data_IF_877315926694
#
_entry.id   IF_877315926694
#
_cell.length_a   1.000
_cell.length_b   1.000
_cell.length_c   1.000
_cell.angle_alpha   90.00
_cell.angle_beta   90.00
_cell.angle_gamma   90.00
#
_symmetry.space_group_name_H-M   'P 1'
#
loop_
_entity.id
_entity.type
_entity.pdbx_description
1 polymer ?
#
# COMPACT_ATOMS: atom_id res chain seq x y z
N UNK A 1 6.33 36.60 -16.03
CA UNK A 1 7.68 36.28 -15.03
C UNK A 1 7.68 34.69 -14.81
N UNK A 2 8.47 34.24 -14.90
CA UNK A 2 8.55 32.77 -15.03
C UNK A 2 9.98 32.44 -13.86
N UNK A 3 8.42 31.96 -12.58
CA UNK A 3 9.46 31.24 -11.47
C UNK A 3 9.41 30.11 -11.57
N UNK A 4 10.80 29.57 -12.22
CA UNK A 4 11.07 27.87 -11.95
C UNK A 4 12.65 28.10 -10.95
N UNK A 5 11.86 28.19 -9.58
CA UNK A 5 12.35 27.32 -8.11
C UNK A 5 12.88 26.57 -8.29
N UNK A 6 14.12 26.39 -8.87
CA UNK A 6 14.60 24.97 -8.74
C UNK A 6 15.06 24.95 -7.38
N UNK A 7 13.98 23.62 -7.04
CA UNK A 7 13.76 22.73 -5.74
C UNK A 7 15.33 22.01 -5.84
N UNK A 8 16.13 22.29 -4.91
CA UNK A 8 16.96 21.66 -4.55
C UNK A 8 16.89 20.21 -3.86
N UNK A 9 16.23 18.91 -4.32
CA UNK A 9 15.84 17.95 -3.25
C UNK A 9 16.80 17.08 -2.63
N UNK A 10 17.11 16.95 -1.50
CA UNK A 10 17.65 16.70 -0.75
C UNK A 10 17.55 15.07 -0.72
N UNK A 11 17.80 14.04 -1.60
CA UNK A 11 17.52 12.84 -1.84
C UNK A 11 17.73 11.80 -0.66
N UNK A 12 17.77 12.05 0.94
CA UNK A 12 18.09 11.22 1.70
C UNK A 12 17.02 10.59 2.39
N UNK A 13 15.80 10.62 1.84
CA UNK A 13 14.52 10.03 2.43
C UNK A 13 14.15 9.20 0.85
N UNK A 14 14.21 7.79 1.65
CA UNK A 14 14.21 6.68 0.91
C UNK A 14 12.67 6.29 0.75
N UNK A 15 11.56 7.06 0.82
CA UNK A 15 10.41 6.40 1.42
C UNK A 15 8.79 7.08 0.09
N UNK A 16 9.57 8.92 0.26
CA UNK A 16 8.78 9.39 -0.45
C UNK A 16 9.32 10.04 -1.39
N UNK A 17 8.34 10.37 -2.75
CA UNK A 17 8.46 10.69 -4.07
C UNK A 17 8.10 12.11 -4.32
N UNK A 18 8.88 13.44 -4.36
CA UNK A 18 8.11 14.23 -5.09
C UNK A 18 7.08 14.55 -6.04
N UNK A 19 7.00 13.22 -7.02
CA UNK A 19 5.87 12.96 -8.42
C UNK A 19 4.67 13.02 -7.33
N UNK A 20 4.30 11.82 -6.04
CA UNK A 20 3.61 12.08 -6.06
C UNK A 20 2.48 12.88 -5.05
N UNK A 21 3.12 14.10 -4.92
CA UNK A 21 3.28 15.54 -4.22
C UNK A 21 2.47 16.20 -5.18
N UNK A 22 2.86 16.16 -6.49
CA UNK A 22 2.52 17.49 -7.40
C UNK A 22 1.21 16.83 -7.57
N UNK A 23 1.13 15.34 -8.59
CA UNK A 23 -0.20 15.03 -8.57
C UNK A 23 -1.46 15.36 -7.80
N UNK A 24 -1.13 15.36 -6.15
CA UNK A 24 -2.08 15.33 -5.36
C UNK A 24 -2.29 16.95 -5.20
N UNK A 25 -1.80 17.83 -5.14
CA UNK A 25 -1.74 19.35 -5.06
C UNK A 25 -3.13 20.04 -6.43
N UNK A 26 -2.60 18.92 -7.82
CA UNK A 26 -3.17 19.67 -8.64
C UNK A 26 -4.76 19.66 -8.87
N UNK A 27 -5.20 18.04 -8.07
CA UNK A 27 -6.36 17.78 -8.32
C UNK A 27 -7.72 18.28 -7.08
N UNK A 28 -6.67 18.82 -6.13
CA UNK A 28 -7.85 18.90 -4.67
C UNK A 28 -8.00 19.74 -4.29
N UNK A 29 -8.53 21.07 -5.33
CA UNK A 29 -9.06 22.12 -5.29
C UNK A 29 -10.64 21.99 -5.11
N UNK A 30 -11.04 20.71 -5.42
CA UNK A 30 -12.66 20.10 -5.97
C UNK A 30 -13.08 19.16 -4.83
N UNK A 31 -12.42 19.02 -3.61
CA UNK A 31 -12.60 18.10 -2.86
C UNK A 31 -12.76 18.97 -1.26
N UNK A 32 -13.64 20.09 -1.15
CA UNK A 32 -13.53 20.41 0.17
C UNK A 32 -14.12 20.06 1.36
N UNK A 33 -14.46 19.11 1.42
CA UNK A 33 -14.93 18.56 2.56
C UNK A 33 -14.91 17.45 3.44
N UNK A 34 -13.66 16.83 2.48
CA UNK A 34 -13.65 15.09 3.34
C UNK A 34 -12.36 15.17 4.39
N UNK A 35 -12.18 15.48 5.34
CA UNK A 35 -11.47 13.98 6.29
C UNK A 35 -11.10 15.43 7.18
N UNK A 36 -11.33 14.75 8.73
CA UNK A 36 -10.60 15.08 9.83
C UNK A 36 -9.37 14.96 9.72
N UNK A 37 -8.84 14.16 9.17
CA UNK A 37 -7.45 14.01 8.94
C UNK A 37 -6.52 15.22 8.18
N UNK A 38 -7.17 15.81 7.40
CA UNK A 38 -6.17 16.60 6.89
C UNK A 38 -6.52 18.08 7.48
N UNK A 39 -7.31 18.24 8.50
CA UNK A 39 -7.65 19.74 8.96
C UNK A 39 -6.61 19.42 10.34
N UNK A 40 -6.76 18.12 10.58
CA UNK A 40 -5.12 17.58 11.81
C UNK A 40 -3.51 18.01 11.49
N UNK A 41 -3.75 17.17 10.46
CA UNK A 41 -2.09 17.69 9.43
C UNK A 41 -2.29 18.50 9.28
N UNK A 42 -2.87 19.18 8.45
CA UNK A 42 -2.47 20.95 8.21
C UNK A 42 -2.01 21.79 9.85
N UNK A 43 -3.15 21.57 10.77
CA UNK A 43 -2.65 22.07 12.26
C UNK A 43 -1.55 21.72 12.65
N UNK A 44 -1.20 20.58 12.40
CA UNK A 44 0.28 19.85 13.17
C UNK A 44 1.64 20.47 12.38
N UNK A 45 1.41 20.45 10.96
CA UNK A 45 1.98 20.56 10.02
C UNK A 45 2.54 22.44 10.39
N UNK A 46 1.50 23.39 10.98
CA UNK A 46 1.45 25.15 10.79
C UNK A 46 1.96 25.46 12.14
N UNK A 47 1.83 24.25 13.22
CA UNK A 47 2.75 24.24 14.51
C UNK A 47 3.91 24.02 14.25
N UNK A 48 4.33 22.87 13.39
CA UNK A 48 6.03 22.41 13.19
C UNK A 48 6.69 23.53 12.31
N UNK A 49 6.03 24.20 11.45
CA UNK A 49 6.71 25.38 10.63
C UNK A 49 6.62 26.55 11.58
N UNK A 50 5.93 27.12 12.78
CA UNK A 50 5.31 28.33 13.26
C UNK A 50 6.85 28.16 14.70
N UNK A 51 7.11 26.67 15.18
CA UNK A 51 8.18 26.77 16.34
C UNK A 51 9.64 26.40 15.31
N UNK A 52 9.56 27.12 14.26
CA UNK A 52 11.23 26.29 13.16
C UNK A 52 11.49 24.89 13.15
N UNK A 53 11.01 23.91 13.70
CA UNK A 53 11.05 22.86 13.51
C UNK A 53 11.29 21.85 11.92
N UNK A 54 10.62 23.01 11.24
CA UNK A 54 10.95 22.64 9.88
C UNK A 54 11.31 23.68 8.80
N UNK A 55 12.04 23.81 8.27
CA UNK A 55 11.84 24.88 7.38
C UNK A 55 10.35 25.21 6.22
N UNK A 56 10.34 26.20 6.04
CA UNK A 56 8.82 26.42 5.06
C UNK A 56 8.98 25.83 3.92
N UNK A 57 9.54 25.64 3.23
CA UNK A 57 9.94 25.42 1.75
C UNK A 57 9.21 23.71 2.05
N UNK A 58 9.72 22.95 2.89
CA UNK A 58 9.55 21.57 3.19
C UNK A 58 7.56 21.41 3.12
N UNK A 59 7.20 21.87 3.95
CA UNK A 59 5.90 22.68 4.51
C UNK A 59 5.12 21.10 3.98
N UNK A 60 4.76 21.82 2.70
CA UNK A 60 4.18 20.68 1.65
C UNK A 60 4.15 19.36 1.55
N UNK A 61 5.71 18.53 2.10
CA UNK A 61 6.40 17.38 1.98
C UNK A 61 5.75 16.91 3.82
N UNK A 62 5.72 17.35 4.63
CA UNK A 62 5.58 16.93 5.76
C UNK A 62 3.85 16.90 5.72
N UNK A 63 3.03 17.71 5.30
CA UNK A 63 1.69 17.84 5.43
C UNK A 63 1.22 16.51 4.76
N UNK A 64 1.96 16.45 3.38
CA UNK A 64 1.18 15.07 2.89
C UNK A 64 1.77 13.67 3.67
N UNK A 65 3.12 13.52 4.23
CA UNK A 65 3.75 12.72 4.84
C UNK A 65 2.30 12.21 5.86
N UNK A 66 2.24 13.34 6.63
CA UNK A 66 1.34 12.80 7.94
C UNK A 66 -0.35 12.85 7.53
N UNK A 67 -0.69 13.44 6.40
CA UNK A 67 -1.95 12.98 5.85
C UNK A 67 -2.17 11.74 5.61
N UNK A 68 -1.21 11.04 4.79
CA UNK A 68 -1.38 10.12 3.96
C UNK A 68 -0.98 9.38 5.64
N UNK A 69 0.05 9.28 6.53
CA UNK A 69 0.15 8.20 7.71
C UNK A 69 -0.92 8.72 8.70
N UNK A 70 -1.92 9.69 8.93
CA UNK A 70 -3.36 9.61 9.51
C UNK A 70 -4.33 8.93 8.79
N UNK A 71 -4.31 8.96 7.94
CA UNK A 71 -5.83 8.33 6.63
C UNK A 71 -5.11 6.68 6.44
N UNK A 72 -4.09 6.30 6.61
CA UNK A 72 -4.10 5.02 7.13
C UNK A 72 -4.33 4.66 8.54
N UNK A 73 -3.06 4.95 9.26
CA UNK A 73 -3.66 4.40 10.98
C UNK A 73 -5.21 4.54 11.09
N UNK A 74 -6.20 5.76 10.81
CA UNK A 74 -7.51 6.08 10.87
C UNK A 74 -8.42 4.64 10.16
N UNK A 75 -7.96 4.18 9.00
CA UNK A 75 -8.36 3.15 8.33
C UNK A 75 -8.11 1.51 8.82
N UNK A 76 -6.83 1.60 9.37
CA UNK A 76 -6.46 0.39 9.38
C UNK A 76 -7.43 0.42 11.27
N UNK A 77 -7.13 1.57 12.37
CA UNK A 77 -7.99 1.01 13.31
C UNK A 77 -9.70 1.49 13.32
N UNK A 78 -10.15 1.51 12.29
CA UNK A 78 -11.56 1.21 11.66
C UNK A 78 -11.83 -0.06 11.65
N UNK A 79 -10.60 -0.63 10.68
CA UNK A 79 -10.60 -2.27 10.53
C UNK A 79 -10.70 -3.26 11.76
N UNK A 80 -9.79 -2.58 12.72
CA UNK A 80 -9.73 -3.44 14.32
C UNK A 80 -10.96 -3.29 14.48
N UNK A 81 -11.56 -2.15 14.53
CA UNK A 81 -12.83 -1.58 15.27
C UNK A 81 -14.22 -2.78 14.51
N UNK A 82 -14.12 -2.76 13.69
CA UNK A 82 -15.53 -4.02 12.65
C UNK A 82 -14.82 -4.96 13.69
N UNK A 83 -13.90 -5.32 13.09
CA UNK A 83 -13.06 -6.78 13.48
C UNK A 83 -13.64 -7.40 14.28
N UNK A 84 -13.20 -6.44 15.66
CA UNK A 84 -13.88 -6.60 17.13
C UNK A 84 -14.92 -6.47 17.60
N UNK A 85 -15.84 -5.77 16.91
CA UNK A 85 -17.20 -5.76 16.74
C UNK A 85 -17.92 -7.09 16.44
N UNK A 86 -16.89 -7.96 15.00
CA UNK A 86 -17.33 -9.21 14.92
C UNK A 86 -16.74 -10.14 15.61
N UNK A 87 -16.20 -10.53 17.00
CA UNK A 87 -15.49 -11.15 17.45
C UNK A 87 -14.51 -11.64 16.49
N UNK A 88 -13.57 -10.61 15.74
CA UNK A 88 -12.50 -11.14 14.63
C UNK A 88 -11.22 -10.31 14.72
N UNK A 89 -11.70 -9.81 15.88
CA UNK A 89 -10.30 -9.01 16.23
C UNK A 89 -8.86 -9.49 15.70
N UNK A 90 -8.32 -10.54 16.20
CA UNK A 90 -7.13 -11.73 15.85
C UNK A 90 -6.98 -11.39 14.30
N UNK A 91 -7.98 -11.97 13.52
CA UNK A 91 -7.79 -12.49 11.70
C UNK A 91 -7.66 -10.92 11.14
N UNK A 92 -8.31 -9.87 12.07
CA UNK A 92 -8.59 -8.49 11.29
C UNK A 92 -7.04 -7.95 11.63
N UNK A 93 -6.46 -7.86 12.69
CA UNK A 93 -4.62 -7.91 12.85
C UNK A 93 -4.03 -8.62 12.01
N UNK A 94 -4.02 -9.97 11.93
CA UNK A 94 -3.58 -10.81 11.09
C UNK A 94 -3.57 -9.90 10.18
N UNK A 95 -4.28 -10.04 8.91
CA UNK A 95 -5.05 -9.42 7.85
C UNK A 95 -4.00 -8.07 7.83
N UNK A 96 -4.38 -6.94 8.54
CA UNK A 96 -3.17 -5.89 8.49
C UNK A 96 -2.04 -5.76 8.45
N UNK A 97 -1.65 -6.68 9.60
CA UNK A 97 -0.11 -7.19 9.23
C UNK A 97 0.67 -7.55 8.02
N UNK A 98 -0.17 -8.47 7.33
CA UNK A 98 0.31 -8.81 6.10
C UNK A 98 -0.06 -7.97 4.91
N UNK A 99 -1.29 -7.36 4.59
CA UNK A 99 -1.41 -7.02 3.52
C UNK A 99 -1.10 -5.65 3.26
N UNK A 100 -1.23 -4.91 4.46
CA UNK A 100 -0.24 -3.79 4.21
C UNK A 100 1.11 -2.96 3.65
N UNK A 101 1.68 -3.87 4.37
CA UNK A 101 3.36 -3.84 4.25
C UNK A 101 3.58 -4.06 2.93
N UNK A 102 3.09 -5.82 2.76
CA UNK A 102 3.31 -6.48 1.43
C UNK A 102 2.90 -5.51 0.25
N UNK A 103 1.49 -4.86 0.07
CA UNK A 103 1.58 -4.03 -0.53
C UNK A 103 2.31 -2.84 -0.81
N UNK A 104 2.75 -1.85 0.24
CA UNK A 104 3.44 -1.05 0.26
C UNK A 104 4.87 -1.18 -0.61
N UNK A 105 5.37 -2.16 -0.44
CA UNK A 105 6.57 -2.84 -0.66
C UNK A 105 6.00 -3.19 -2.00
N UNK A 106 5.97 -4.10 -2.31
CA UNK A 106 5.57 -4.94 -3.70
C UNK A 106 4.96 -3.67 -4.68
N UNK A 107 4.29 -2.93 -4.38
CA UNK A 107 3.58 -1.56 -5.35
C UNK A 107 2.44 -2.20 -5.83
N UNK A 108 1.84 -1.47 -6.52
CA UNK A 108 0.22 -2.21 -7.10
C UNK A 108 -0.41 -0.08 -7.39
N UNK A 109 -1.41 -0.97 -8.54
CA UNK A 109 -2.59 0.42 -8.99
C UNK A 109 -3.08 0.94 -7.79
N UNK A 110 -3.72 2.20 -8.04
CA UNK A 110 -4.36 2.88 -7.05
C UNK A 110 -5.57 3.39 -7.39
N UNK A 111 -6.56 3.39 -6.73
CA UNK A 111 -7.81 4.19 -7.10
C UNK A 111 -7.90 5.31 -7.34
N UNK A 112 -8.72 5.57 -8.38
CA UNK A 112 -8.64 7.55 -9.09
C UNK A 112 -8.79 8.54 -7.78
N UNK A 113 -9.98 7.79 -6.92
CA UNK A 113 -10.40 8.80 -5.74
C UNK A 113 -9.98 8.01 -4.30
N UNK A 114 -9.62 8.86 -3.35
CA UNK A 114 -9.33 8.18 -2.76
C UNK A 114 -10.81 7.27 -1.47
N UNK A 115 -11.85 8.15 -1.80
CA UNK A 115 -13.28 7.31 -1.40
C UNK A 115 -13.38 6.10 -2.42
N UNK A 116 -12.87 5.72 -3.70
CA UNK A 116 -13.02 4.60 -4.51
C UNK A 116 -11.90 3.76 -3.58
N UNK A 117 -10.71 4.41 -3.13
CA UNK A 117 -9.42 3.40 -2.50
C UNK A 117 -10.46 2.48 -1.25
N UNK A 118 -10.76 3.49 -0.34
CA UNK A 118 -11.83 2.60 0.50
C UNK A 118 -12.43 1.98 0.42
N UNK A 119 -13.32 2.60 -0.46
CA UNK A 119 -14.37 1.24 -0.23
C UNK A 119 -14.23 0.24 -0.83
N UNK A 120 -13.17 -0.22 -1.98
CA UNK A 120 -12.48 -1.01 -2.36
C UNK A 120 -11.69 -2.59 -1.41
N UNK A 121 -10.66 -1.30 -0.32
CA UNK A 121 -10.41 -1.92 0.61
C UNK A 121 -11.24 -2.57 1.79
N UNK A 122 -12.50 -2.01 2.27
CA UNK A 122 -13.04 -2.66 2.74
C UNK A 122 -14.31 -3.59 2.18
N UNK A 123 -13.72 -3.65 1.05
CA UNK A 123 -15.35 -4.86 0.27
C UNK A 123 -13.75 -5.47 0.00
N UNK A 124 -12.15 -5.61 0.02
CA UNK A 124 -11.23 -6.91 -0.24
C UNK A 124 -11.58 -7.61 1.63
N UNK A 125 -11.41 -6.88 2.38
CA UNK A 125 -11.02 -6.90 3.66
C UNK A 125 -12.47 -7.81 4.10
N UNK A 126 -14.10 -7.41 3.83
CA UNK A 126 -14.78 -8.45 4.23
C UNK A 126 -14.84 -9.85 3.51
N UNK A 127 -14.40 -9.52 2.03
CA UNK A 127 -14.55 -10.64 1.19
C UNK A 127 -13.21 -11.67 1.52
N UNK A 128 -12.08 -11.43 2.14
CA UNK A 128 -10.99 -11.76 2.91
C UNK A 128 -11.65 -12.84 3.79
N UNK A 129 -12.36 -12.11 5.03
CA UNK A 129 -13.26 -12.72 5.88
C UNK A 129 -14.04 -13.81 5.84
N UNK A 130 -14.46 -13.38 4.80
CA UNK A 130 -15.82 -14.73 4.28
C UNK A 130 -15.28 -15.45 3.41
N UNK A 131 -14.34 -15.70 2.79
CA UNK A 131 -13.49 -16.59 2.18
C UNK A 131 -12.30 -17.17 2.82
N UNK A 132 -11.94 -16.95 3.88
CA UNK A 132 -10.56 -17.37 4.75
C UNK A 132 -11.74 -18.42 5.83
N UNK A 133 -13.18 -18.22 6.16
CA UNK A 133 -13.79 -19.26 6.45
C UNK A 133 -14.62 -20.48 6.06
N UNK A 134 -14.23 -20.82 4.79
CA UNK A 134 -14.53 -21.96 4.04
C UNK A 134 -14.37 -22.55 4.36
N UNK A 135 -14.77 -24.18 4.15
CA UNK A 135 -14.07 -25.12 4.70
C UNK A 135 -12.60 -25.91 3.28
N UNK A 136 -11.73 -26.44 4.05
CA UNK A 136 -10.94 -27.23 2.62
C UNK A 136 -11.12 -27.20 1.43
N UNK A 137 -10.95 -26.45 0.63
CA UNK A 137 -10.99 -26.71 -0.72
C UNK A 137 -10.31 -27.64 -1.48
N UNK A 138 -8.91 -27.55 -0.72
CA UNK A 138 -7.86 -28.24 -1.46
C UNK A 138 -6.88 -29.06 0.09
N UNK A 139 -5.66 -29.93 -0.50
CA UNK A 139 -5.32 -30.25 0.55
C UNK A 139 -4.04 -29.50 1.06
N UNK A 140 -4.21 -29.80 2.51
CA UNK A 140 -2.78 -28.73 3.28
C UNK A 140 -1.52 -28.55 2.89
N UNK A 141 -1.16 -29.71 2.48
CA UNK A 141 0.17 -29.41 1.84
C UNK A 141 0.51 -28.62 0.68
N UNK A 142 -0.91 -28.80 -0.73
CA UNK A 142 -0.70 -27.98 -1.74
C UNK A 142 -1.37 -26.21 -0.99
N UNK A 143 -1.97 -25.94 0.00
CA UNK A 143 -1.51 -24.46 0.41
C UNK A 143 0.15 -24.28 0.65
N UNK A 144 0.72 -24.55 0.96
CA UNK A 144 2.28 -24.34 1.33
C UNK A 144 2.80 -24.04 -0.06
N UNK A 145 2.96 -24.98 -1.19
CA UNK A 145 3.06 -24.89 -2.45
C UNK A 145 2.65 -23.46 -3.28
N UNK A 146 0.97 -23.30 -2.91
CA UNK A 146 0.57 -22.39 -3.48
C UNK A 146 1.49 -21.02 -2.93
N UNK A 147 1.45 -20.84 -1.58
CA UNK A 147 2.47 -19.85 -0.86
C UNK A 147 3.30 -19.48 -1.61
N UNK A 148 4.31 -20.79 -1.42
CA UNK A 148 5.74 -20.55 -1.53
C UNK A 148 5.48 -19.65 -3.13
N UNK A 149 5.19 -20.45 -3.79
CA UNK A 149 4.83 -20.10 -5.12
C UNK A 149 4.47 -18.52 -5.61
N UNK A 150 3.28 -18.53 -4.94
CA UNK A 150 3.14 -16.84 -4.67
C UNK A 150 3.79 -15.57 -3.90
N UNK A 151 4.59 -16.40 -3.17
CA UNK A 151 5.33 -15.39 -2.77
C UNK A 151 6.75 -14.61 -3.54
N UNK A 152 7.21 -16.08 -4.11
CA UNK A 152 8.07 -15.76 -5.10
C UNK A 152 7.74 -15.00 -6.18
N UNK A 153 6.57 -14.98 -7.25
CA UNK A 153 6.16 -14.61 -8.13
C UNK A 153 6.24 -12.91 -7.41
N UNK A 154 5.67 -12.64 -6.25
CA UNK A 154 5.29 -11.25 -5.81
C UNK A 154 6.76 -10.61 -5.95
N UNK A 155 7.58 -11.23 -5.35
CA UNK A 155 9.17 -11.16 -5.13
C UNK A 155 9.53 -10.27 -6.32
N UNK A 156 9.12 -11.40 -7.44
CA UNK A 156 10.15 -11.38 -8.58
C UNK A 156 9.39 -9.96 -9.59
N UNK A 157 8.23 -10.08 -9.19
CA UNK A 157 7.73 -8.79 -9.81
C UNK A 157 7.74 -7.43 -8.83
N UNK A 158 8.18 -7.33 -7.27
CA UNK A 158 8.38 -6.47 -7.34
C UNK A 158 9.37 -5.73 -7.10
N UNK A 159 9.54 -4.43 -7.08
CA UNK A 159 8.44 -3.33 -7.06
C UNK A 159 7.89 -3.24 -8.80
N UNK A 160 6.48 -3.04 -8.31
CA UNK A 160 5.64 -2.37 -9.63
C UNK A 160 6.04 -0.71 -9.43
N UNK A 161 6.52 -0.40 -10.78
CA UNK A 161 6.70 1.23 -10.85
C UNK A 161 5.40 1.36 -11.27
N UNK A 162 4.97 2.87 -11.26
CA UNK A 162 3.81 3.79 -11.86
C UNK A 162 4.12 4.59 -12.64
N UNK A 163 3.65 5.31 -13.72
CA UNK A 163 4.32 6.39 -14.98
C UNK A 163 4.52 7.66 -13.81
N UNK A 164 4.57 7.97 -12.48
CA UNK A 164 4.98 8.75 -11.60
C UNK A 164 5.97 8.20 -10.55
N UNK A 165 6.34 6.87 -10.45
CA UNK A 165 6.95 6.98 -9.45
C UNK A 165 8.23 5.45 -10.17
N UNK A 166 9.18 6.24 -10.20
CA UNK A 166 10.68 5.72 -11.23
C UNK A 166 11.23 5.32 -10.12
N UNK A 167 12.11 3.73 -9.65
CA UNK A 167 12.64 3.92 -8.44
C UNK A 167 14.16 3.52 -9.26
N UNK A 168 15.42 3.95 -8.60
CA UNK A 168 16.75 3.87 -8.72
C UNK A 168 17.09 2.73 -8.15
N UNK A 169 18.16 1.94 -8.55
CA UNK A 169 18.56 0.59 -8.80
C UNK A 169 19.34 -0.02 -7.73
N UNK A 170 19.54 1.25 -6.76
CA UNK A 170 19.81 1.01 -5.47
C UNK A 170 18.59 1.07 -4.59
N UNK A 171 17.64 1.75 -4.66
CA UNK A 171 15.98 1.63 -4.09
C UNK A 171 15.47 0.71 -4.11
N UNK A 172 15.50 0.30 -5.54
CA UNK A 172 15.11 -1.38 -5.72
C UNK A 172 15.37 -2.49 -5.23
N UNK A 173 17.03 -2.38 -5.34
CA UNK A 173 17.35 -3.55 -4.13
C UNK A 173 17.36 -3.61 -3.07
N UNK A 174 17.00 -2.11 -2.26
CA UNK A 174 17.07 -1.90 -1.00
C UNK A 174 14.89 -2.52 -0.71
N UNK A 175 14.35 -2.03 -1.32
CA UNK A 175 13.02 -2.65 -1.49
C UNK A 175 12.86 -4.11 -1.83
N UNK A 176 13.44 -4.45 -2.58
CA UNK A 176 13.69 -6.21 -2.96
C UNK A 176 14.11 -6.91 -1.50
N UNK A 177 15.10 -6.35 -0.78
CA UNK A 177 15.34 -7.09 0.58
C UNK A 177 14.70 -7.46 1.31
N UNK A 178 13.66 -5.70 2.12
CA UNK A 178 13.28 -5.81 2.69
C UNK A 178 11.87 -6.30 2.59
N UNK A 179 11.13 -6.73 1.38
CA UNK A 179 9.96 -7.48 0.87
C UNK A 179 10.67 -9.05 0.95
N UNK A 180 11.33 -9.50 0.71
CA UNK A 180 12.13 -11.14 0.87
C UNK A 180 11.69 -11.23 2.31
N UNK A 181 12.67 -10.62 3.26
CA UNK A 181 12.89 -10.70 4.62
C UNK A 181 11.29 -10.65 5.13
N UNK A 182 10.39 -9.85 4.23
CA UNK A 182 8.51 -10.30 5.29
C UNK A 182 7.97 -11.24 4.46
N UNK A 183 7.96 -11.61 3.29
CA UNK A 183 7.42 -12.48 2.24
C UNK A 183 8.23 -13.93 3.13
N UNK A 184 9.20 -13.80 3.65
CA UNK A 184 10.38 -15.52 4.43
C UNK A 184 9.17 -15.30 5.81
N UNK A 185 8.65 -14.72 6.53
CA UNK A 185 8.59 -14.24 7.76
C UNK A 185 6.86 -14.66 7.80
N UNK A 186 6.23 -14.23 6.19
CA UNK A 186 4.84 -15.01 5.90
C UNK A 186 4.31 -16.11 6.15
N UNK A 187 5.96 -16.64 4.96
CA UNK A 187 5.60 -17.76 5.03
C UNK A 187 5.73 -18.59 5.61
N UNK A 188 6.90 -18.41 7.00
CA UNK A 188 7.13 -18.95 7.97
C UNK A 188 6.22 -19.22 9.12
N UNK A 189 5.25 -18.02 8.85
CA UNK A 189 3.94 -18.03 10.02
C UNK A 189 2.69 -18.71 9.23
N UNK A 190 2.68 -18.91 7.91
CA UNK A 190 1.60 -19.75 7.06
C UNK A 190 1.94 -21.34 7.77
N UNK A 191 3.25 -21.72 7.50
CA UNK A 191 3.65 -22.80 7.99
C UNK A 191 3.59 -23.42 8.97
N UNK A 192 3.70 -22.29 10.57
CA UNK A 192 3.06 -22.58 11.81
C UNK A 192 1.85 -22.66 11.69
N UNK A 193 1.11 -21.94 11.04
CA UNK A 193 -0.14 -21.80 11.32
C UNK A 193 -0.87 -23.56 10.63
N UNK A 194 -0.49 -23.64 9.64
CA UNK A 194 -0.92 -24.95 9.14
C UNK A 194 -0.37 -26.40 9.90
N UNK A 195 0.63 -26.12 10.88
CA UNK A 195 0.95 -26.96 11.59
C UNK A 195 0.15 -27.47 12.96
N UNK A 196 -0.10 -25.55 13.36
CA UNK A 196 -1.88 -25.95 14.59
C UNK A 196 -2.86 -26.24 13.65
N UNK A 197 -3.13 -26.13 12.42
CA UNK A 197 -4.38 -26.78 12.01
C UNK A 197 -5.44 -25.57 11.98
N UNK A 198 -4.30 -24.37 12.48
CA UNK A 198 -5.38 -23.25 11.96
C UNK A 198 -5.62 -22.33 10.93
N UNK A 199 -6.97 -23.17 10.18
CA UNK A 199 -7.49 -22.96 8.74
C UNK A 199 -7.48 -21.81 8.25
N UNK A 200 -8.03 -20.95 9.19
CA UNK A 200 -8.72 -19.32 9.18
C UNK A 200 -7.48 -18.65 8.76
N UNK A 201 -6.05 -19.09 9.30
CA UNK A 201 -5.32 -18.14 9.31
C UNK A 201 -4.33 -18.48 8.07
N UNK A 202 -4.04 -19.27 7.20
CA UNK A 202 -3.74 -20.15 6.54
C UNK A 202 -4.18 -19.93 4.78
N UNK A 203 -5.59 -20.07 5.38
CA UNK A 203 -6.55 -19.11 4.07
C UNK A 203 -6.29 -17.68 3.99
N UNK A 204 -6.39 -17.00 4.82
CA UNK A 204 -6.38 -15.76 4.88
C UNK A 204 -4.97 -15.10 4.41
N UNK A 205 -3.79 -16.13 4.38
CA UNK A 205 -2.41 -15.85 4.56
C UNK A 205 -2.55 -15.85 2.46
N UNK A 206 -2.70 -17.16 2.16
CA UNK A 206 -3.49 -17.09 0.34
C UNK A 206 -3.84 -16.13 -0.13
N UNK A 207 -5.20 -15.85 0.76
CA UNK A 207 -5.67 -14.80 -0.21
C UNK A 207 -5.56 -13.60 -0.62
N UNK A 208 -4.86 -13.32 1.18
CA UNK A 208 -3.84 -11.88 1.00
C UNK A 208 -2.99 -12.02 -0.16
N UNK A 209 -2.40 -12.72 -0.44
CA UNK A 209 -1.05 -12.78 -1.13
C UNK A 209 -1.62 -12.74 -2.91
N UNK A 210 -2.47 -13.42 -2.75
CA UNK A 210 -3.88 -13.60 -4.41
C UNK A 210 -4.29 -11.67 -4.69
N UNK A 211 -4.37 -11.32 -3.68
CA UNK A 211 -4.92 -9.96 -3.85
C UNK A 211 -3.68 -9.20 -3.92
N UNK A 212 -2.49 -9.16 -3.56
CA UNK A 212 -1.34 -8.53 -3.98
C UNK A 212 -1.17 -9.12 -5.44
N UNK A 213 -0.76 -10.03 -5.46
CA UNK A 213 -0.50 -10.78 -7.16
C UNK A 213 -0.90 -9.89 -8.45
N UNK A 214 -2.25 -9.89 -7.74
CA UNK A 214 -3.68 -9.53 -8.71
C UNK A 214 -3.89 -7.72 -8.52
N UNK A 215 -3.08 -7.30 -7.97
CA UNK A 215 -2.87 -5.79 -7.85
C UNK A 215 -1.47 -5.41 -8.08
N UNK A 216 -0.62 -6.12 -8.52
CA UNK A 216 0.83 -5.95 -9.16
C UNK A 216 0.09 -6.30 -10.34
N UNK A 217 -0.72 -7.58 -11.63
CA UNK A 217 -0.33 -7.64 -12.47
C UNK A 217 -1.22 -6.49 -13.32
N UNK A 218 -2.69 -5.68 -12.37
CA UNK A 218 -3.38 -4.49 -12.70
C UNK A 218 -2.43 -3.37 -13.10
N UNK A 219 -1.42 -3.69 -11.82
CA UNK A 219 -0.73 -1.75 -12.28
C UNK A 219 0.03 -2.29 -13.43
N UNK A 220 0.42 -3.25 -13.74
CA UNK A 220 1.94 -3.37 -14.54
C UNK A 220 0.87 -3.47 -16.20
N UNK A 221 -0.59 -4.10 -16.38
CA UNK A 221 -1.12 -3.66 -17.61
C UNK A 221 -1.28 -2.22 -17.71
N UNK A 222 -1.64 -1.50 -16.67
CA UNK A 222 -2.38 -0.18 -16.95
C UNK A 222 -0.71 0.90 -17.33
N UNK A 223 0.15 0.15 -16.69
CA UNK A 223 1.39 0.87 -17.16
C UNK A 223 1.88 0.59 -18.34
N UNK A 224 1.45 -0.59 -19.15
CA UNK A 224 1.98 -0.76 -20.32
C UNK A 224 1.00 -0.18 -21.51
N UNK A 225 -0.53 0.05 -21.30
CA UNK A 225 -1.71 0.38 -21.96
C UNK A 225 -1.33 1.96 -21.74
N UNK A 226 -0.69 2.89 -21.17
CA UNK A 226 -0.17 4.63 -20.73
C UNK A 226 0.83 4.73 -21.75
N UNK A 227 2.08 3.52 -21.72
CA UNK A 227 3.18 3.73 -22.56
C UNK A 227 3.18 3.62 -24.44
N UNK A 228 1.87 2.48 -24.71
CA UNK A 228 1.37 2.82 -25.75
C UNK A 228 0.85 3.97 -26.71
N UNK A 229 -0.08 4.52 -25.42
CA UNK A 229 -0.62 5.83 -26.04
C UNK A 229 -0.16 6.79 -26.13
N UNK A 230 1.25 7.06 -25.37
CA UNK A 230 2.17 7.98 -25.42
C UNK A 230 3.03 8.06 -26.90
N UNK A 231 2.86 6.89 -27.08
CA UNK A 231 4.29 6.49 -28.49
C UNK A 231 3.01 6.63 -29.76
N UNK A 232 1.75 6.68 -29.69
CA UNK A 232 0.62 6.61 -30.85
C UNK A 232 0.85 7.85 -31.13
N UNK A 233 1.07 9.07 -29.51
CA UNK A 233 0.58 10.53 -30.34
C UNK A 233 1.65 10.65 -30.95
N UNK A 234 3.01 10.43 -30.48
CA UNK A 234 4.31 11.21 -31.33
C UNK A 234 4.33 10.51 -32.90
N UNK A 235 3.43 10.37 -33.64
CA UNK A 235 3.69 10.17 -35.14
C UNK A 235 2.53 10.80 -35.81
#
# INVERSE_FOLDING_TARGET
MNVRSSLIFDRSYPFFYPSDILCYTVKNERIHEMILSKKISKKITDTLVTNEIIEPQKEGIYFYCLDFSLDLILFNCSLLLIGGLLGLFLPSLVYIIILVPVRMLAGGAHAKSPYSCFLLSYSIYFLTLFLSRLPYLIMPGLYILLISLLTLIIWGLAPVENAHKHYTAAERTKIKKILFFLLFFIYAFAVLMLSWKQQLYYHMILICLCIVLINQCIARCLNHRTLHVSKGEKK
#
